data_IF_727311136491
#
_entry.id   IF_727311136491
#
_cell.length_a   1.000
_cell.length_b   1.000
_cell.length_c   1.000
_cell.angle_alpha   90.00
_cell.angle_beta   90.00
_cell.angle_gamma   90.00
#
_symmetry.space_group_name_H-M   'P 1'
#
loop_
_entity.id
_entity.type
_entity.pdbx_description
1 polymer ?
#
# COMPACT_ATOMS: atom_id res chain seq x y z
N UNK A 1 6.91 -12.36 -14.03
CA UNK A 1 6.38 -11.51 -14.54
C UNK A 1 4.85 -10.23 -13.99
N UNK A 2 4.04 -11.48 -13.92
CA UNK A 2 2.85 -10.68 -13.63
C UNK A 2 3.52 -9.52 -12.21
N UNK A 3 3.87 -10.02 -11.00
CA UNK A 3 4.15 -9.32 -10.08
C UNK A 3 5.30 -8.01 -10.49
N UNK A 4 5.79 -7.72 -11.68
CA UNK A 4 7.14 -6.50 -11.89
C UNK A 4 5.42 -5.64 -12.73
N UNK A 5 4.88 -5.87 -13.70
CA UNK A 5 3.50 -5.46 -14.25
C UNK A 5 2.71 -4.98 -13.05
N UNK A 6 2.14 -5.25 -12.20
CA UNK A 6 1.19 -4.94 -11.48
C UNK A 6 1.92 -3.73 -10.27
N UNK A 7 3.26 -3.99 -9.95
CA UNK A 7 3.77 -3.12 -8.84
C UNK A 7 4.21 -2.22 -9.80
N UNK A 8 4.52 -1.90 -10.93
CA UNK A 8 5.01 -0.71 -11.94
C UNK A 8 3.73 0.02 -12.30
N UNK A 9 2.59 -1.12 -12.39
CA UNK A 9 1.14 0.05 -12.43
C UNK A 9 1.08 0.94 -11.57
N UNK A 10 0.93 0.08 -9.73
CA UNK A 10 0.34 1.17 -9.05
C UNK A 10 1.28 1.85 -8.39
N UNK A 11 2.22 1.63 -8.73
CA UNK A 11 3.60 3.02 -8.70
C UNK A 11 3.52 3.99 -9.24
N UNK A 12 3.35 4.14 -10.79
CA UNK A 12 2.73 4.73 -11.78
C UNK A 12 1.16 5.91 -10.99
N UNK A 13 0.27 4.79 -10.62
CA UNK A 13 -0.65 5.47 -9.96
C UNK A 13 -0.44 6.42 -8.99
N UNK A 14 0.24 6.02 -8.01
CA UNK A 14 0.62 6.78 -6.61
C UNK A 14 1.29 7.90 -6.97
N UNK A 15 2.24 7.44 -8.52
CA UNK A 15 3.07 8.98 -8.58
C UNK A 15 2.03 9.62 -8.90
N UNK A 16 1.44 9.48 -10.05
CA UNK A 16 0.48 10.55 -10.54
C UNK A 16 -0.58 11.40 -9.15
N UNK A 17 -1.15 10.40 -8.40
CA UNK A 17 -1.64 10.89 -7.01
C UNK A 17 -1.02 11.54 -6.28
N UNK A 18 0.58 11.45 -6.37
CA UNK A 18 1.06 12.48 -5.18
C UNK A 18 1.77 13.55 -5.58
N UNK A 19 1.68 13.48 -7.01
CA UNK A 19 1.48 14.85 -7.43
C UNK A 19 0.72 15.96 -7.49
N UNK A 20 -0.64 15.32 -7.88
CA UNK A 20 -1.63 15.97 -7.91
C UNK A 20 -2.12 16.37 -6.21
N UNK A 21 -1.69 15.96 -5.44
CA UNK A 21 -2.29 16.19 -3.97
C UNK A 21 -0.89 16.86 -3.29
N UNK A 22 0.23 17.16 -4.09
CA UNK A 22 1.24 18.02 -3.61
C UNK A 22 0.58 19.33 -4.47
N UNK A 23 0.51 19.34 -5.58
CA UNK A 23 -0.19 20.17 -5.90
C UNK A 23 -1.53 21.33 -4.92
N UNK A 24 -2.20 20.15 -4.73
CA UNK A 24 -3.47 20.93 -4.08
C UNK A 24 -2.82 21.12 -1.99
N UNK A 25 -2.28 20.57 -1.97
CA UNK A 25 -1.23 20.57 -0.19
C UNK A 25 -0.44 21.83 -0.82
N UNK A 26 0.12 22.82 -2.22
CA UNK A 26 0.56 23.66 -2.04
C UNK A 26 -0.05 24.69 -2.05
N UNK A 27 -1.61 24.89 -2.42
CA UNK A 27 -2.66 26.14 -2.52
C UNK A 27 -2.94 26.27 -0.87
N UNK A 28 -2.94 25.60 -0.22
CA UNK A 28 -2.77 25.71 1.56
C UNK A 28 -4.01 26.29 2.47
N UNK A 29 -5.31 25.57 1.54
CA UNK A 29 -6.23 25.33 2.95
C UNK A 29 -6.12 24.19 3.58
N UNK A 30 -6.09 24.26 4.73
CA UNK A 30 -5.89 23.42 5.54
C UNK A 30 -7.24 22.09 6.08
N UNK A 31 -8.41 22.22 5.14
CA UNK A 31 -8.98 20.73 4.13
C UNK A 31 -8.58 19.92 3.08
N UNK A 32 -8.01 21.06 2.55
CA UNK A 32 -7.36 20.83 0.73
C UNK A 32 -5.91 20.07 1.34
N UNK A 33 -5.22 20.44 2.59
CA UNK A 33 -4.29 19.49 2.61
C UNK A 33 -4.64 18.30 3.54
N UNK A 34 -5.96 18.34 4.37
CA UNK A 34 -6.47 16.65 5.11
C UNK A 34 -6.76 16.05 4.10
N UNK A 35 -7.52 16.65 3.00
CA UNK A 35 -8.04 15.62 1.83
C UNK A 35 -6.63 15.17 0.83
N UNK A 36 -5.86 16.22 0.43
CA UNK A 36 -4.08 15.88 -0.08
C UNK A 36 -3.65 14.49 0.59
N UNK A 37 -3.38 14.47 2.46
CA UNK A 37 -3.15 13.39 2.90
C UNK A 37 -3.74 12.36 2.97
N UNK A 38 -5.38 12.65 2.92
CA UNK A 38 -6.12 10.93 2.75
C UNK A 38 -6.10 10.49 1.44
N UNK A 39 -5.87 11.14 0.83
CA UNK A 39 -5.51 11.15 -0.80
C UNK A 39 -4.60 10.01 -1.24
N UNK A 40 -3.18 10.61 -1.12
CA UNK A 40 -1.93 10.13 -1.07
C UNK A 40 -2.02 8.78 0.09
N UNK A 41 -2.72 8.52 1.52
CA UNK A 41 -2.65 7.00 2.13
C UNK A 41 -3.53 6.37 1.40
N UNK A 42 -4.50 6.95 0.49
CA UNK A 42 -5.43 5.81 -0.09
C UNK A 42 -4.32 5.14 -1.24
N UNK A 43 -3.81 5.77 -1.74
CA UNK A 43 -2.77 5.49 -2.98
C UNK A 43 -1.78 4.87 -2.53
N UNK A 44 -0.85 5.35 -1.32
CA UNK A 44 0.29 4.47 -0.97
C UNK A 44 -0.53 2.73 -0.72
N UNK A 45 -1.23 2.96 0.21
CA UNK A 45 -1.92 1.81 0.41
C UNK A 45 -2.75 0.98 -0.63
N UNK A 46 -2.76 1.06 -1.61
CA UNK A 46 -3.28 0.20 -2.98
C UNK A 46 -1.96 -0.28 -3.40
N UNK A 47 -1.09 0.65 -3.67
CA UNK A 47 0.45 0.74 -4.08
C UNK A 47 0.95 -1.01 -3.24
N UNK A 48 0.66 -0.48 -1.61
CA UNK A 48 1.42 -1.89 -0.80
C UNK A 48 0.81 -2.63 -0.70
N UNK A 49 -0.90 -3.14 -1.00
CA UNK A 49 -0.82 -3.74 -1.24
C UNK A 49 -0.90 -4.95 -2.77
N UNK A 50 -0.51 -3.94 -3.81
CA UNK A 50 -0.50 -5.10 -5.24
C UNK A 50 1.00 -5.26 -5.20
N UNK A 51 2.07 -4.91 -3.89
CA UNK A 51 3.26 -5.33 -3.70
C UNK A 51 2.90 -6.79 -3.02
N UNK A 52 2.57 -6.31 -2.18
CA UNK A 52 1.82 -7.82 -1.48
C UNK A 52 1.40 -8.78 -1.75
N UNK A 53 0.32 -8.79 -2.55
CA UNK A 53 -0.03 -9.75 -3.54
C UNK A 53 1.31 -9.99 -4.98
N UNK A 54 1.70 -9.21 -5.35
CA UNK A 54 2.51 -9.81 -6.33
C UNK A 54 3.97 -10.69 -5.62
N UNK A 55 4.25 -10.12 -4.57
CA UNK A 55 5.48 -10.91 -3.80
C UNK A 55 4.88 -11.96 -3.03
N UNK A 56 3.00 -11.74 -2.66
CA UNK A 56 3.07 -13.82 -2.36
C UNK A 56 2.77 -14.50 -3.66
N UNK A 57 2.16 -14.12 -5.04
CA UNK A 57 2.40 -15.06 -5.80
C UNK A 57 3.75 -15.81 -6.34
N UNK A 58 4.76 -14.61 -5.91
CA UNK A 58 5.94 -15.35 -5.73
C UNK A 58 6.33 -16.20 -5.46
N UNK A 59 6.09 -15.69 -4.15
CA UNK A 59 6.29 -16.78 -3.06
C UNK A 59 5.92 -17.72 -3.41
N UNK A 60 4.64 -18.00 -3.72
CA UNK A 60 4.15 -19.54 -3.47
C UNK A 60 4.42 -20.12 -4.75
N UNK A 61 4.53 -19.59 -6.27
CA UNK A 61 5.31 -19.90 -7.25
C UNK A 61 6.74 -20.58 -6.52
N UNK A 62 7.56 -20.36 -6.17
CA UNK A 62 8.65 -20.81 -5.52
C UNK A 62 8.81 -22.05 -4.84
N UNK A 63 7.47 -22.09 -4.01
CA UNK A 63 7.29 -23.09 -3.23
C UNK A 63 6.63 -24.32 -4.11
N UNK A 64 6.10 -24.09 -5.56
CA UNK A 64 5.83 -25.15 -5.93
C UNK A 64 6.99 -26.08 -6.35
N UNK A 65 8.25 -25.91 -6.26
CA UNK A 65 9.36 -26.98 -6.35
C UNK A 65 10.05 -27.36 -5.55
N UNK A 66 9.24 -26.94 -3.70
CA UNK A 66 9.31 -27.79 -2.97
C UNK A 66 7.94 -29.25 -2.69
N UNK A 67 8.40 -30.27 -1.80
CA UNK A 67 7.13 -31.05 -1.64
C UNK A 67 6.96 -31.66 -0.25
N UNK A 68 5.86 -32.03 -0.13
CA UNK A 68 5.61 -32.30 1.18
C UNK A 68 5.64 -31.15 2.36
N UNK A 69 6.29 -31.91 3.53
CA UNK A 69 5.91 -30.67 4.33
C UNK A 69 7.11 -29.17 4.31
N UNK A 70 7.76 -29.41 3.40
CA UNK A 70 8.66 -28.61 2.84
C UNK A 70 7.96 -27.41 2.27
N UNK A 71 6.98 -28.07 1.29
CA UNK A 71 5.88 -27.16 0.62
C UNK A 71 4.96 -26.90 1.22
N UNK A 72 3.97 -27.49 2.34
CA UNK A 72 3.16 -26.61 2.99
C UNK A 72 4.02 -25.34 3.80
N UNK A 73 4.89 -25.79 4.50
CA UNK A 73 5.80 -24.84 5.38
C UNK A 73 6.05 -23.66 4.48
N UNK A 74 6.33 -24.00 3.52
CA UNK A 74 6.46 -22.54 2.57
C UNK A 74 5.52 -22.03 2.44
N UNK A 75 4.20 -22.60 1.92
CA UNK A 75 3.44 -21.74 1.77
C UNK A 75 2.34 -21.13 2.75
N UNK A 76 2.67 -21.73 3.57
CA UNK A 76 2.57 -21.15 5.12
C UNK A 76 3.04 -19.94 5.59
N UNK A 77 4.72 -19.69 5.11
CA UNK A 77 5.81 -18.63 5.09
C UNK A 77 5.05 -17.66 4.28
N UNK A 78 4.45 -17.62 2.99
CA UNK A 78 4.27 -16.90 2.18
C UNK A 78 2.97 -16.20 2.72
N UNK A 79 1.64 -16.78 3.26
CA UNK A 79 0.81 -16.19 4.13
C UNK A 79 1.18 -15.65 4.77
N UNK A 80 1.92 -16.13 5.65
CA UNK A 80 2.26 -14.88 6.99
C UNK A 80 3.03 -13.83 6.34
N UNK A 81 3.84 -13.50 5.51
CA UNK A 81 4.09 -12.39 5.15
C UNK A 81 3.29 -11.69 4.55
N UNK A 82 2.67 -12.37 4.04
CA UNK A 82 1.26 -11.88 2.89
C UNK A 82 0.40 -10.86 4.21
N UNK A 83 -0.24 -11.28 5.31
CA UNK A 83 -0.80 -10.85 6.41
C UNK A 83 0.09 -10.11 6.86
N UNK A 84 0.80 -9.99 6.87
CA UNK A 84 1.65 -9.31 7.67
C UNK A 84 1.97 -7.93 7.07
N UNK A 85 2.20 -7.97 5.46
CA UNK A 85 2.29 -6.89 4.43
C UNK A 85 0.67 -6.20 4.64
N UNK A 86 -0.12 -6.75 4.83
CA UNK A 86 -1.14 -5.93 4.96
C UNK A 86 -1.77 -5.48 6.40
N UNK A 87 -1.67 -5.97 7.21
CA UNK A 87 -1.72 -5.62 8.71
C UNK A 87 -1.24 -4.06 8.41
N UNK A 88 0.53 -4.34 8.21
CA UNK A 88 1.16 -2.68 8.30
C UNK A 88 0.95 -1.87 7.11
N UNK A 89 0.42 -1.97 5.81
CA UNK A 89 -0.43 -1.59 5.01
C UNK A 89 -1.98 -0.51 5.75
N UNK A 90 -2.47 -1.48 6.31
CA UNK A 90 -3.66 -1.07 7.33
C UNK A 90 -3.35 0.16 7.99
N UNK A 91 -2.58 -0.19 9.28
CA UNK A 91 -1.56 0.37 10.06
C UNK A 91 -1.14 1.63 9.40
N UNK A 92 -0.50 1.96 8.46
CA UNK A 92 -0.07 3.06 8.18
C UNK A 92 -0.95 3.96 7.11
N UNK A 93 -2.27 3.47 7.14
CA UNK A 93 -3.02 4.05 5.92
C UNK A 93 -4.14 4.90 7.48
N UNK A 94 -4.19 4.03 7.93
CA UNK A 94 -5.07 4.61 9.17
C UNK A 94 -4.30 5.48 9.98
N UNK A 95 -3.38 5.58 10.39
CA UNK A 95 -2.37 6.79 11.05
C UNK A 95 -2.42 7.85 9.82
N UNK A 96 -2.27 7.51 8.71
CA UNK A 96 -1.86 8.53 7.74
C UNK A 96 -3.60 9.74 7.93
N UNK A 97 -4.38 8.81 7.47
CA UNK A 97 -5.80 9.63 7.57
C UNK A 97 -6.33 10.43 8.73
N UNK A 98 -5.61 9.60 10.24
CA UNK A 98 -5.58 10.38 11.34
C UNK A 98 -5.35 11.64 11.24
N UNK A 99 -4.33 11.69 10.37
CA UNK A 99 -3.28 13.20 10.65
C UNK A 99 -4.22 13.81 9.54
N UNK A 100 -4.49 13.17 8.31
CA UNK A 100 -5.66 14.49 7.37
C UNK A 100 -6.51 15.03 8.52
N UNK A 101 -6.99 14.02 8.97
CA UNK A 101 -7.93 14.87 9.86
C UNK A 101 -8.13 15.44 10.90
N UNK A 102 -6.66 15.36 11.54
CA UNK A 102 -6.22 16.41 12.68
C UNK A 102 -5.39 17.72 11.92
N UNK A 103 -5.58 17.63 10.81
CA UNK A 103 -4.90 19.05 10.26
C UNK A 103 -6.48 19.65 9.33
N UNK A 104 -7.52 18.91 9.09
CA UNK A 104 -8.27 19.35 8.94
C UNK A 104 -9.14 20.08 10.34
N UNK A 105 -9.09 19.68 11.48
CA UNK A 105 -9.57 19.83 12.62
C UNK A 105 -8.75 21.56 12.82
N UNK A 106 -7.99 21.56 12.68
CA UNK A 106 -6.89 23.24 13.00
C UNK A 106 -7.85 24.09 12.22
N UNK A 107 -8.25 23.96 11.29
CA UNK A 107 -9.36 25.14 10.90
C UNK A 107 -10.56 25.12 11.51
N UNK A 108 -10.81 25.00 12.59
CA UNK A 108 -12.04 24.90 13.04
C UNK A 108 -12.04 24.84 14.79
#
# INVERSE_FOLDING_TARGET
QDRAEDVASAEAKQANVQADTATQAASADPDDRGDAIQDRAGAAYKTAMAKAEGDYKVAKEGCESAKGDAQAACKKSAEAAYEAAKSNALVVRDAERKRGDAVQKLDN
#
